data_IF_303099226021
#
_entry.id   IF_303099226021
#
_cell.length_a   1.000
_cell.length_b   1.000
_cell.length_c   1.000
_cell.angle_alpha   90.00
_cell.angle_beta   90.00
_cell.angle_gamma   90.00
#
_symmetry.space_group_name_H-M   'P 1'
#
loop_
_entity.id
_entity.type
_entity.pdbx_description
1 polymer ?
#
# COMPACT_ATOMS: atom_id res chain seq x y z
N UNK A 1 3.91 -8.73 -13.19
CA UNK A 1 4.09 -7.80 -11.92
C UNK A 1 2.33 -8.44 -11.87
N UNK A 2 1.89 -8.62 -10.92
CA UNK A 2 0.30 -9.34 -10.58
C UNK A 2 -0.43 -8.10 -10.24
N UNK A 3 -1.13 -8.53 -10.96
CA UNK A 3 -3.07 -8.28 -11.02
C UNK A 3 -2.91 -7.25 -9.88
N UNK A 4 -2.66 -8.01 -8.53
CA UNK A 4 -3.13 -7.68 -7.12
C UNK A 4 -1.93 -6.71 -6.86
N UNK A 5 -0.44 -6.35 -7.59
CA UNK A 5 0.53 -5.54 -7.04
C UNK A 5 0.13 -3.84 -7.89
N UNK A 6 -0.28 -4.27 -9.01
CA UNK A 6 -1.17 -2.65 -9.78
C UNK A 6 -1.89 -1.98 -9.08
N UNK A 7 -2.90 -3.11 -8.90
CA UNK A 7 -4.51 -2.21 -8.39
C UNK A 7 -3.94 -1.49 -6.96
N UNK A 8 -2.91 -2.36 -5.38
CA UNK A 8 -2.55 -1.72 -4.89
C UNK A 8 -1.92 -0.54 -4.84
N UNK A 9 -0.94 -0.43 -6.25
CA UNK A 9 -0.30 0.78 -6.02
C UNK A 9 -1.21 1.74 -6.36
N UNK A 10 -2.21 1.47 -7.67
CA UNK A 10 -3.16 2.47 -7.84
C UNK A 10 -3.94 2.83 -6.75
N UNK A 11 -4.51 2.23 -6.35
CA UNK A 11 -4.94 2.36 -4.72
C UNK A 11 -4.19 3.35 -3.33
N UNK A 12 -2.96 3.04 -3.68
CA UNK A 12 -2.04 3.84 -3.07
C UNK A 12 -2.02 5.41 -3.61
N UNK A 13 -1.61 5.61 -4.72
CA UNK A 13 -1.36 6.50 -5.71
C UNK A 13 -3.11 7.41 -5.57
N UNK A 14 -4.26 6.60 -5.53
CA UNK A 14 -5.36 7.63 -5.18
C UNK A 14 -6.06 7.94 -4.02
N UNK A 15 -5.43 7.39 -2.62
CA UNK A 15 -5.18 7.66 -1.38
C UNK A 15 -4.37 8.78 -1.06
N UNK A 16 -3.10 8.56 -1.50
CA UNK A 16 -2.26 9.52 -1.61
C UNK A 16 -2.90 11.13 -1.89
N UNK A 17 -3.33 11.40 -3.12
CA UNK A 17 -3.60 12.10 -4.02
C UNK A 17 -4.81 13.05 -3.09
N UNK A 18 -6.01 11.77 -2.91
CA UNK A 18 -6.99 12.57 -2.50
C UNK A 18 -6.97 13.43 -0.79
N UNK A 19 -5.70 12.76 0.38
CA UNK A 19 -5.23 13.44 1.89
C UNK A 19 -4.58 14.49 0.98
N UNK A 20 -4.09 14.56 -0.06
CA UNK A 20 -2.99 16.11 -0.35
C UNK A 20 -4.18 17.41 -0.71
N UNK A 21 -5.23 16.73 -1.40
CA UNK A 21 -6.12 17.20 -1.76
C UNK A 21 -6.78 18.13 -0.73
N UNK A 22 -7.38 17.31 0.33
CA UNK A 22 -7.89 17.77 1.50
C UNK A 22 -6.80 18.86 2.53
N UNK A 23 -5.36 18.50 2.29
CA UNK A 23 -4.64 19.30 2.61
C UNK A 23 -4.44 20.48 2.19
N UNK A 24 -4.18 20.94 0.65
CA UNK A 24 -4.15 22.14 0.22
C UNK A 24 -4.98 22.81 -0.27
N UNK A 25 -6.23 22.29 -0.56
CA UNK A 25 -7.04 22.85 -1.21
C UNK A 25 -8.57 23.21 0.11
N UNK A 26 -8.12 23.12 1.38
CA UNK A 26 -9.47 22.84 2.68
C UNK A 26 -10.61 23.12 2.27
N UNK A 27 -11.48 21.56 2.05
CA UNK A 27 -12.92 22.14 1.59
C UNK A 27 -13.33 21.77 2.55
N UNK A 28 -14.67 22.32 2.99
CA UNK A 28 -15.16 22.01 3.96
C UNK A 28 -15.24 20.80 4.90
N UNK A 29 -14.86 21.21 6.52
CA UNK A 29 -14.60 20.52 7.20
C UNK A 29 -15.19 18.58 6.56
N UNK A 30 -16.81 18.91 6.58
CA UNK A 30 -17.39 17.68 6.46
C UNK A 30 -16.78 16.82 5.32
N UNK A 31 -16.27 16.79 4.70
CA UNK A 31 -15.79 16.30 3.30
C UNK A 31 -14.05 15.72 3.66
N UNK A 32 -13.17 17.05 4.11
CA UNK A 32 -12.04 16.11 5.27
C UNK A 32 -12.10 15.69 6.07
N UNK A 33 -13.30 15.31 6.74
CA UNK A 33 -13.32 14.43 7.85
C UNK A 33 -13.73 12.77 6.49
N UNK A 34 -14.61 12.95 5.87
CA UNK A 34 -14.86 11.80 5.00
C UNK A 34 -13.31 11.42 4.05
N UNK A 35 -13.08 12.43 3.80
CA UNK A 35 -11.80 11.99 3.13
C UNK A 35 -10.51 11.02 3.98
N UNK A 36 -10.57 11.51 5.19
CA UNK A 36 -9.43 11.00 6.63
C UNK A 36 -10.04 9.69 6.54
N UNK A 37 -11.85 9.58 6.96
CA UNK A 37 -12.04 8.18 7.05
C UNK A 37 -12.02 6.96 6.44
N UNK A 38 -11.83 7.14 5.27
CA UNK A 38 -12.04 6.79 3.59
C UNK A 38 -10.20 6.09 3.32
N UNK A 39 -9.64 7.35 3.09
CA UNK A 39 -8.15 6.99 2.27
C UNK A 39 -7.31 7.38 2.89
N UNK A 40 -7.55 7.21 4.34
CA UNK A 40 -6.25 6.93 5.48
C UNK A 40 -6.37 5.75 5.80
N UNK A 41 -7.23 4.57 6.15
CA UNK A 41 -7.06 3.55 6.28
C UNK A 41 -7.00 2.72 4.99
N UNK A 42 -7.22 3.03 3.98
CA UNK A 42 -7.16 2.76 2.83
C UNK A 42 -5.69 2.70 2.34
N UNK A 43 -4.14 3.85 2.64
CA UNK A 43 -3.54 4.04 2.42
C UNK A 43 -2.84 3.11 3.35
N UNK A 44 -3.09 3.22 4.57
CA UNK A 44 -2.43 2.43 5.10
C UNK A 44 -2.39 0.17 4.62
N UNK A 45 -3.51 0.11 4.52
CA UNK A 45 -3.81 -1.36 3.85
C UNK A 45 -2.81 -1.39 2.39
N UNK A 46 -3.11 -0.51 1.50
CA UNK A 46 -2.57 -0.34 0.53
C UNK A 46 -0.94 -0.54 0.62
N UNK A 47 -0.42 0.19 1.57
CA UNK A 47 0.78 0.09 1.96
C UNK A 47 1.13 -0.73 2.58
N UNK A 48 0.48 -1.47 3.08
CA UNK A 48 1.10 -2.36 3.88
C UNK A 48 1.43 -4.21 2.87
N UNK A 49 0.01 -4.39 2.29
CA UNK A 49 -0.18 -4.78 0.64
C UNK A 49 1.21 -4.86 0.03
N UNK A 50 1.95 -3.58 -0.18
CA UNK A 50 3.06 -3.66 -1.32
C UNK A 50 4.05 -3.67 -0.53
N UNK A 51 4.51 -3.59 0.81
CA UNK A 51 5.45 -4.03 1.30
C UNK A 51 5.59 -5.91 1.93
N UNK A 52 4.54 -6.37 2.30
CA UNK A 52 4.53 -7.77 2.26
C UNK A 52 4.76 -8.63 0.58
N UNK A 53 4.08 -7.38 -0.10
CA UNK A 53 4.73 -8.20 -1.95
C UNK A 53 6.37 -8.12 -2.50
N UNK A 54 6.64 -7.56 -1.64
CA UNK A 54 8.02 -6.83 -2.00
C UNK A 54 8.92 -8.20 -1.04
N UNK A 55 8.39 -8.71 0.38
CA UNK A 55 9.06 -9.15 1.45
C UNK A 55 9.61 -10.78 0.46
N UNK A 56 8.43 -11.29 -0.02
CA UNK A 56 7.95 -12.45 -0.75
C UNK A 56 9.11 -13.01 -1.58
N UNK A 57 9.70 -11.82 -2.23
CA UNK A 57 10.63 -11.70 -3.62
C UNK A 57 12.01 -11.92 -2.92
N UNK A 58 12.38 -11.44 -1.88
CA UNK A 58 13.30 -11.75 -0.82
C UNK A 58 14.11 -12.98 -0.54
N UNK A 59 13.04 -13.41 -0.04
CA UNK A 59 12.82 -14.73 1.20
C UNK A 59 12.75 -15.57 0.02
N UNK A 60 12.30 -15.36 -1.26
CA UNK A 60 12.43 -16.17 -2.66
C UNK A 60 13.65 -16.95 -2.94
N UNK A 61 14.94 -15.12 -3.19
CA UNK A 61 15.98 -15.64 -3.26
C UNK A 61 16.53 -15.78 -1.51
N UNK A 62 16.77 -15.85 -0.88
CA UNK A 62 17.26 -16.62 0.44
C UNK A 62 16.88 -18.46 0.27
N UNK A 63 15.71 -18.79 -0.22
CA UNK A 63 15.41 -19.59 -0.07
C UNK A 63 16.09 -20.69 -1.21
N UNK A 64 16.46 -19.55 -2.07
CA UNK A 64 16.89 -20.44 -3.34
C UNK A 64 18.15 -21.16 -3.12
N UNK A 65 19.16 -20.41 -2.24
CA UNK A 65 20.80 -19.98 -1.61
C UNK A 65 21.02 -20.68 -0.36
N UNK A 66 19.68 -20.48 0.20
CA UNK A 66 19.47 -22.22 1.50
C UNK A 66 20.23 -23.52 0.86
N UNK A 67 21.07 -23.99 1.49
CA UNK A 67 21.15 -25.78 1.28
C UNK A 67 20.52 -26.30 1.56
N UNK A 68 19.54 -27.05 1.39
CA UNK A 68 18.88 -28.02 2.13
C UNK A 68 18.96 -28.90 2.73
N UNK A 69 19.18 -28.60 3.89
CA UNK A 69 19.84 -29.34 5.30
C UNK A 69 18.22 -29.48 5.87
N UNK A 70 17.63 -30.63 5.23
CA UNK A 70 16.32 -31.39 5.93
C UNK A 70 17.21 -32.04 6.99
N UNK A 71 16.98 -31.90 8.30
CA UNK A 71 17.13 -32.66 9.16
C UNK A 71 15.67 -32.73 9.71
#
# INVERSE_FOLDING_TARGET
MTTLKVSSYAIFLLSISGIIYALVFNPADWIVYAISIVLIPTFILSLGLILMAQVKKEEEDERRNEPFIGY
#
